data_IF_081434670532
#
_entry.id   IF_081434670532
#
_cell.length_a   1.000
_cell.length_b   1.000
_cell.length_c   1.000
_cell.angle_alpha   90.00
_cell.angle_beta   90.00
_cell.angle_gamma   90.00
#
_symmetry.space_group_name_H-M   'P 1'
#
loop_
_entity.id
_entity.type
_entity.pdbx_description
1 polymer ?
#
# COMPACT_ATOMS: atom_id res chain seq x y z
N UNK A 1 31.62 4.66 3.27
CA UNK A 1 31.38 3.73 4.48
C UNK A 1 30.59 4.49 5.86
N UNK A 2 29.52 4.52 5.71
CA UNK A 2 28.67 2.43 5.60
C UNK A 2 27.03 2.99 5.00
N UNK A 3 27.20 1.69 4.02
CA UNK A 3 25.99 1.07 3.78
C UNK A 3 24.75 0.34 4.37
N UNK A 4 23.70 1.23 4.15
CA UNK A 4 22.78 1.21 4.44
C UNK A 4 21.28 0.46 3.75
N UNK A 5 21.70 -0.75 3.49
CA UNK A 5 20.93 -2.14 3.44
C UNK A 5 19.87 -2.38 3.78
N UNK A 6 19.23 -1.28 4.03
CA UNK A 6 17.82 -1.76 4.74
C UNK A 6 16.75 -3.23 3.90
N UNK A 7 17.31 -4.05 4.01
CA UNK A 7 16.46 -5.01 3.48
C UNK A 7 15.05 -4.95 3.64
N UNK A 8 14.01 -4.59 2.58
CA UNK A 8 12.67 -4.82 2.13
C UNK A 8 12.58 -6.07 2.66
N UNK A 9 12.71 -7.12 4.11
CA UNK A 9 12.08 -7.77 4.47
C UNK A 9 10.51 -7.92 3.59
N UNK A 10 10.85 -8.57 2.21
CA UNK A 10 9.09 -8.83 1.79
C UNK A 10 8.79 -9.90 2.66
N UNK A 11 8.27 -9.47 3.86
CA UNK A 11 7.01 -10.75 4.24
C UNK A 11 6.30 -11.44 3.14
N UNK A 12 6.43 -12.21 2.88
CA UNK A 12 5.56 -12.61 1.46
C UNK A 12 4.45 -12.86 1.74
N UNK A 13 3.80 -12.00 0.66
CA UNK A 13 1.64 -12.35 1.19
C UNK A 13 1.50 -13.49 0.89
N UNK A 14 1.62 -14.29 2.24
CA UNK A 14 0.66 -15.34 2.23
C UNK A 14 -0.08 -15.88 1.38
N UNK A 15 -0.07 -16.31 0.35
CA UNK A 15 -1.52 -16.25 -0.72
C UNK A 15 -2.49 -17.26 0.03
N UNK A 16 -2.89 -17.24 0.63
CA UNK A 16 -4.49 -17.80 1.47
C UNK A 16 -5.18 -17.67 0.06
N UNK A 17 -5.82 -18.92 0.38
CA UNK A 17 -6.75 -19.00 -0.48
C UNK A 17 -7.82 -17.78 -0.69
N UNK A 18 -8.80 -17.77 -1.63
CA UNK A 18 -10.02 -16.43 -1.91
C UNK A 18 -10.76 -16.98 -1.14
N UNK A 19 -10.53 -16.57 0.13
CA UNK A 19 -11.68 -16.96 1.37
C UNK A 19 -12.79 -15.12 0.87
N UNK A 20 -13.75 -15.54 1.20
CA UNK A 20 -14.61 -13.98 1.20
C UNK A 20 -15.12 -14.42 2.26
N UNK A 21 -14.71 -14.39 3.05
CA UNK A 21 -15.89 -14.48 4.19
C UNK A 21 -15.87 -13.08 5.04
N UNK A 22 -15.16 -12.54 4.57
CA UNK A 22 -16.02 -10.70 5.01
C UNK A 22 -17.33 -10.38 4.26
N UNK A 23 -17.10 -10.75 3.01
CA UNK A 23 -18.38 -10.73 1.85
C UNK A 23 -18.59 -11.45 1.58
N UNK A 24 -19.09 -12.76 1.57
CA UNK A 24 -19.35 -13.86 0.83
C UNK A 24 -20.28 -14.00 -0.55
N UNK A 25 -20.55 -13.15 -0.90
CA UNK A 25 -21.38 -13.17 -2.09
C UNK A 25 -20.62 -12.24 -3.23
N UNK A 26 -19.38 -11.82 -2.70
CA UNK A 26 -18.25 -10.98 -3.60
C UNK A 26 -17.52 -11.79 -4.27
N UNK A 27 -17.86 -11.79 -5.63
CA UNK A 27 -16.71 -12.38 -6.75
C UNK A 27 -15.79 -11.59 -7.42
N UNK A 28 -15.55 -10.10 -6.77
CA UNK A 28 -14.51 -9.73 -7.20
C UNK A 28 -13.87 -9.22 -6.41
N UNK A 29 -13.82 -8.87 -5.25
CA UNK A 29 -12.65 -8.59 -4.14
C UNK A 29 -12.98 -9.61 -3.12
N UNK A 30 -11.78 -10.36 -2.75
CA UNK A 30 -11.82 -11.40 -1.43
C UNK A 30 -10.76 -10.67 -0.53
N UNK A 31 -10.97 -11.46 0.61
CA UNK A 31 -10.48 -11.06 1.84
C UNK A 31 -8.93 -10.70 1.58
N UNK A 32 -8.41 -11.46 0.99
CA UNK A 32 -6.69 -10.72 0.55
C UNK A 32 -6.56 -9.23 -0.03
N UNK A 33 -7.90 -9.38 -1.42
CA UNK A 33 -7.57 -8.05 -1.86
C UNK A 33 -8.26 -6.96 -1.51
N UNK A 34 -9.25 -7.08 -0.14
CA UNK A 34 -9.54 -6.28 0.74
C UNK A 34 -8.31 -5.73 1.44
N UNK A 35 -7.45 -6.31 1.77
CA UNK A 35 -6.43 -6.40 2.47
C UNK A 35 -4.97 -5.26 1.76
N UNK A 36 -4.76 -6.19 0.71
CA UNK A 36 -3.84 -5.88 -0.17
C UNK A 36 -3.63 -4.59 -1.34
N UNK A 37 -4.87 -3.79 -1.78
CA UNK A 37 -5.40 -3.06 -2.35
C UNK A 37 -4.85 -1.96 -1.46
N UNK A 38 -5.87 -1.62 -0.29
CA UNK A 38 -4.99 -0.53 0.44
C UNK A 38 -4.03 -0.73 1.04
N UNK A 39 -3.03 -1.31 1.13
CA UNK A 39 -2.05 -1.36 1.72
C UNK A 39 -1.13 -1.13 0.54
N UNK A 40 -1.06 -1.52 -0.91
CA UNK A 40 -0.41 -0.97 -2.02
C UNK A 40 -0.47 0.43 -2.13
N UNK A 41 -1.70 0.88 -1.98
CA UNK A 41 -1.98 2.35 -2.29
C UNK A 41 -1.53 3.01 -1.01
N UNK A 42 -1.34 2.50 0.11
CA UNK A 42 -0.85 3.41 1.21
C UNK A 42 0.66 3.48 1.22
N UNK A 43 1.54 2.65 0.40
CA UNK A 43 2.81 2.58 0.14
C UNK A 43 3.44 3.42 -0.67
N UNK A 44 2.24 3.67 -1.86
CA UNK A 44 2.79 4.98 -2.66
C UNK A 44 1.89 6.32 -1.66
N UNK A 45 1.06 6.11 -1.09
CA UNK A 45 0.72 7.52 -0.29
C UNK A 45 1.71 7.88 0.39
N UNK A 46 2.57 6.94 0.81
CA UNK A 46 3.41 6.94 2.10
C UNK A 46 5.01 7.75 1.66
N UNK A 47 5.20 6.57 0.14
CA UNK A 47 6.33 7.44 -0.32
C UNK A 47 6.14 8.98 -1.12
N UNK A 48 4.76 9.31 -1.22
CA UNK A 48 4.29 10.42 -2.05
C UNK A 48 4.41 11.64 -0.64
N UNK A 49 4.08 11.49 0.03
CA UNK A 49 4.07 12.33 1.53
C UNK A 49 5.37 12.42 2.22
N UNK A 50 6.42 11.56 1.67
CA UNK A 50 7.82 12.04 2.00
C UNK A 50 8.57 13.09 1.25
N UNK A 51 7.96 13.21 -0.05
CA UNK A 51 8.53 13.15 -0.99
C UNK A 51 9.66 12.89 -1.89
N UNK A 52 9.65 11.15 -1.79
CA UNK A 52 10.60 10.57 -2.24
C UNK A 52 10.11 10.08 -3.44
N UNK A 53 9.21 10.24 -4.53
CA UNK A 53 9.03 10.16 -5.91
C UNK A 53 8.97 11.63 -6.28
N UNK A 54 9.86 10.80 -7.82
CA UNK A 54 9.42 12.11 -8.82
C UNK A 54 8.24 11.92 -9.26
N UNK A 55 7.47 13.39 -10.23
CA UNK A 55 6.91 13.41 -11.08
C UNK A 55 7.30 12.98 -12.82
N UNK A 56 6.16 12.13 -12.93
CA UNK A 56 6.24 11.38 -14.05
C UNK A 56 6.51 12.67 -15.14
N UNK A 57 5.92 13.17 -15.20
CA UNK A 57 5.62 14.66 -16.76
C UNK A 57 7.13 15.60 -16.14
N UNK A 58 7.25 15.80 -15.60
CA UNK A 58 8.62 17.01 -15.14
C UNK A 58 9.73 16.55 -14.54
N UNK A 59 9.59 15.02 -14.11
CA UNK A 59 10.96 14.52 -13.11
C UNK A 59 11.14 15.36 -12.22
N UNK A 60 10.77 16.17 -11.54
CA UNK A 60 10.64 16.89 -10.62
C UNK A 60 10.40 16.05 -9.51
N UNK A 61 10.85 16.38 -8.32
CA UNK A 61 10.55 15.77 -7.31
C UNK A 61 9.13 16.35 -6.44
N UNK A 62 8.44 15.32 -6.19
CA UNK A 62 6.75 15.67 -5.66
C UNK A 62 7.31 16.06 -4.37
N UNK A 63 5.99 17.38 -4.32
CA UNK A 63 6.30 18.05 -2.91
C UNK A 63 5.96 17.34 -1.61
N UNK A 64 6.39 17.21 -0.40
CA UNK A 64 5.58 16.68 0.88
C UNK A 64 4.67 17.17 0.94
N UNK A 65 3.79 16.47 2.01
CA UNK A 65 2.20 16.50 2.22
C UNK A 65 2.43 16.66 3.83
N UNK A 66 1.56 17.53 3.93
CA UNK A 66 1.60 17.90 5.40
C UNK A 66 0.63 17.09 6.31
N UNK A 67 -0.42 16.14 5.42
CA UNK A 67 -1.65 15.69 5.85
C UNK A 67 -1.55 14.33 4.89
N UNK A 68 -1.07 13.33 4.95
CA UNK A 68 -1.87 12.26 4.32
C UNK A 68 -2.08 11.07 4.82
N UNK A 69 -3.50 10.94 5.48
CA UNK A 69 -3.78 9.51 6.40
C UNK A 69 -4.10 8.51 5.41
N UNK A 70 -3.95 7.45 6.20
CA UNK A 70 -4.30 5.87 5.72
C UNK A 70 -5.10 5.58 5.50
N UNK A 71 -5.92 5.10 3.96
CA UNK A 71 -6.65 4.33 3.48
C UNK A 71 -7.18 3.16 4.57
N UNK A 72 -8.29 2.94 5.05
CA UNK A 72 -8.91 2.03 5.53
C UNK A 72 -9.63 1.00 4.94
N UNK A 73 -10.23 -0.13 5.29
CA UNK A 73 -11.29 -0.62 4.23
C UNK A 73 -12.45 -0.65 5.28
N UNK A 74 -13.78 -0.21 4.82
CA UNK A 74 -14.61 -0.39 5.95
C UNK A 74 -15.08 -1.80 6.39
N UNK A 75 -14.70 -2.63 6.34
CA UNK A 75 -15.01 -3.63 7.05
C UNK A 75 -13.75 -4.57 7.95
N UNK A 76 -12.87 -3.57 8.14
CA UNK A 76 -12.08 -4.18 9.30
C UNK A 76 -12.33 -2.39 10.60
N UNK A 77 -13.48 -2.09 10.38
CA UNK A 77 -13.78 -0.95 11.69
C UNK A 77 -14.47 -1.82 12.66
#
# INVERSE_FOLDING_TARGET
MRDRLEGSSQKGCVIAGPTNTVCPNNVGMNDLLRTAVPNKHNAFRSALALGNVTNGRNGTMCRRASKMPTLVSCEQI
#
